data_IF_578121026716
#
_entry.id   IF_578121026716
#
_cell.length_a   1.000
_cell.length_b   1.000
_cell.length_c   1.000
_cell.angle_alpha   90.00
_cell.angle_beta   90.00
_cell.angle_gamma   90.00
#
_symmetry.space_group_name_H-M   'P 1'
#
loop_
_entity.id
_entity.type
_entity.pdbx_description
1 polymer ?
#
# COMPACT_ATOMS: atom_id res chain seq x y z
N UNK A 1 -18.10 18.20 11.27
CA UNK A 1 -18.05 19.09 9.64
C UNK A 1 -16.73 18.50 9.25
N UNK A 2 -16.56 17.56 8.47
CA UNK A 2 -14.95 17.17 8.00
C UNK A 2 -15.47 15.62 7.67
N UNK A 3 -16.79 14.96 7.04
CA UNK A 3 -16.99 14.09 6.47
C UNK A 3 -17.66 14.01 4.86
N UNK A 4 -17.76 15.56 4.40
CA UNK A 4 -17.98 15.54 2.91
C UNK A 4 -17.36 15.83 1.68
N UNK A 5 -16.09 15.52 2.07
CA UNK A 5 -15.35 15.68 0.66
C UNK A 5 -14.55 14.66 -0.19
N UNK A 6 -14.74 13.57 0.50
CA UNK A 6 -14.58 12.49 -0.65
C UNK A 6 -15.27 10.92 -0.74
N UNK A 7 -16.83 12.34 -1.08
CA UNK A 7 -17.92 11.60 -2.19
C UNK A 7 -17.78 12.01 -3.54
N UNK A 8 -17.40 12.98 -3.97
CA UNK A 8 -17.48 13.68 -4.75
C UNK A 8 -16.35 12.93 -6.36
N UNK A 9 -15.54 11.85 -6.52
CA UNK A 9 -14.70 11.88 -7.14
C UNK A 9 -14.68 10.12 -8.10
N UNK A 10 -15.62 9.69 -7.28
CA UNK A 10 -15.81 7.99 -8.15
C UNK A 10 -16.56 8.50 -9.23
N UNK A 11 -17.93 9.23 -9.29
CA UNK A 11 -18.90 9.56 -10.10
C UNK A 11 -18.42 10.18 -11.24
N UNK A 12 -17.38 10.67 -11.45
CA UNK A 12 -16.71 11.39 -12.13
C UNK A 12 -16.32 10.79 -13.58
N UNK A 13 -15.69 9.78 -13.00
CA UNK A 13 -14.75 8.37 -14.25
C UNK A 13 -16.00 7.47 -14.63
N UNK A 14 -17.41 7.81 -14.61
CA UNK A 14 -18.00 6.45 -15.43
C UNK A 14 -18.48 7.33 -16.74
N UNK A 15 -18.16 8.75 -16.89
CA UNK A 15 -19.19 9.52 -18.03
C UNK A 15 -18.43 9.73 -19.06
N UNK A 16 -17.00 9.57 -19.23
CA UNK A 16 -16.22 9.86 -20.55
C UNK A 16 -15.90 8.48 -20.95
N UNK A 17 -17.02 7.68 -21.96
CA UNK A 17 -16.81 6.91 -23.38
C UNK A 17 -17.38 7.82 -24.57
N UNK A 18 -16.74 8.76 -24.85
CA UNK A 18 -17.29 9.21 -26.32
C UNK A 18 -15.72 9.44 -27.00
N UNK A 19 -16.26 8.90 -28.29
CA UNK A 19 -15.38 8.37 -29.63
C UNK A 19 -14.30 9.85 -29.81
N UNK A 20 -13.85 9.12 -30.49
CA UNK A 20 -13.03 10.34 -31.46
C UNK A 20 -12.08 9.26 -32.77
N UNK A 21 -12.46 9.62 -33.85
CA UNK A 21 -12.26 9.24 -35.09
C UNK A 21 -11.01 8.70 -35.68
N UNK A 22 -10.76 8.28 -37.01
CA UNK A 22 -9.22 8.02 -37.22
C UNK A 22 -8.84 8.52 -38.55
N UNK A 23 -7.44 9.10 -38.53
CA UNK A 23 -7.28 9.53 -39.89
C UNK A 23 -5.40 10.02 -39.40
N UNK A 24 -4.50 9.72 -40.15
CA UNK A 24 -4.67 9.38 -41.56
C UNK A 24 -2.96 9.37 -42.10
N UNK A 25 -2.03 8.49 -42.94
CA UNK A 25 -0.91 9.29 -43.39
C UNK A 25 0.31 9.60 -42.83
N UNK A 26 1.44 8.16 -42.92
CA UNK A 26 2.50 8.61 -43.68
C UNK A 26 3.98 9.27 -43.13
N UNK A 27 4.76 8.65 -43.17
CA UNK A 27 6.56 8.44 -43.98
C UNK A 27 7.07 8.52 -43.10
N UNK A 28 8.25 6.98 -43.25
CA UNK A 28 9.77 7.21 -43.11
C UNK A 28 10.70 7.90 -43.98
N UNK A 29 11.88 8.77 -43.01
CA UNK A 29 12.94 8.11 -43.29
C UNK A 29 14.12 8.07 -42.43
N UNK A 30 14.57 7.31 -41.62
CA UNK A 30 16.50 7.47 -41.48
C UNK A 30 16.57 6.87 -40.02
N UNK A 31 17.50 5.40 -40.74
CA UNK A 31 18.27 4.46 -39.65
C UNK A 31 19.14 5.68 -38.94
N UNK A 32 19.22 6.59 -37.42
CA UNK A 32 19.69 6.95 -36.88
C UNK A 32 20.07 6.15 -35.81
N UNK A 33 21.11 5.18 -35.60
CA UNK A 33 21.38 4.33 -34.31
C UNK A 33 21.09 5.39 -33.20
N UNK A 34 20.31 5.46 -32.65
CA UNK A 34 20.22 6.27 -31.22
C UNK A 34 20.62 5.04 -30.27
N UNK A 35 21.90 5.47 -29.80
CA UNK A 35 22.68 5.49 -28.74
C UNK A 35 21.47 5.18 -27.53
N UNK A 36 21.13 3.74 -26.32
CA UNK A 36 20.28 3.25 -26.35
C UNK A 36 19.72 3.98 -25.27
N UNK A 37 18.88 4.45 -25.43
CA UNK A 37 17.72 5.00 -24.39
C UNK A 37 17.49 4.29 -23.40
N UNK A 38 18.48 4.63 -22.53
CA UNK A 38 18.54 4.13 -20.81
C UNK A 38 17.09 3.96 -20.45
N UNK A 39 16.74 2.72 -20.65
CA UNK A 39 15.01 2.95 -19.98
C UNK A 39 14.42 3.54 -18.60
N UNK A 40 14.30 4.85 -18.27
CA UNK A 40 14.26 5.43 -17.24
C UNK A 40 13.33 4.05 -16.21
N UNK A 41 13.99 3.93 -15.01
CA UNK A 41 14.47 3.02 -13.70
C UNK A 41 13.24 3.63 -12.72
N UNK A 42 12.40 3.61 -12.44
CA UNK A 42 11.43 4.22 -11.39
C UNK A 42 10.45 2.82 -10.20
N UNK A 43 10.79 3.31 -8.95
CA UNK A 43 10.49 2.83 -7.72
C UNK A 43 9.74 3.59 -7.35
N UNK A 44 8.52 2.68 -7.18
CA UNK A 44 6.66 3.35 -6.33
C UNK A 44 7.63 3.03 -4.31
N UNK A 45 7.22 3.63 -3.86
CA UNK A 45 7.07 3.11 -2.52
C UNK A 45 5.58 4.03 -1.60
N UNK A 46 4.85 3.28 -1.34
CA UNK A 46 3.80 3.51 -0.96
C UNK A 46 4.03 3.09 0.53
N UNK A 47 3.39 4.22 1.20
CA UNK A 47 3.15 3.81 2.47
C UNK A 47 2.11 4.22 3.39
N UNK A 48 1.86 3.63 4.32
CA UNK A 48 0.36 2.92 5.26
C UNK A 48 1.00 3.52 6.71
N UNK A 49 -0.02 3.42 7.70
CA UNK A 49 0.12 3.35 8.46
C UNK A 49 -1.18 3.19 9.84
N UNK A 50 -0.95 1.99 10.80
CA UNK A 50 -1.92 2.13 11.44
C UNK A 50 -1.68 2.74 13.27
N UNK A 51 -2.88 2.75 13.68
CA UNK A 51 -2.59 3.74 15.06
C UNK A 51 -3.21 5.20 14.82
N UNK A 52 -4.42 5.75 15.56
CA UNK A 52 -4.38 6.71 15.70
C UNK A 52 -4.52 7.56 17.16
N UNK A 53 -4.86 8.73 16.99
CA UNK A 53 -4.40 9.80 17.76
C UNK A 53 -4.77 9.82 19.02
N UNK A 54 -5.44 8.78 19.37
CA UNK A 54 -6.41 8.03 20.52
C UNK A 54 -4.96 7.88 21.61
N UNK A 55 -5.49 8.33 22.96
CA UNK A 55 -4.86 7.80 24.04
C UNK A 55 -4.97 6.30 24.35
N UNK A 56 -5.87 5.48 23.72
CA UNK A 56 -5.98 4.39 23.62
C UNK A 56 -5.16 3.25 22.85
N UNK A 57 -4.16 3.91 21.99
CA UNK A 57 -3.39 3.28 20.76
C UNK A 57 -2.88 2.75 21.33
N UNK A 58 -2.13 1.39 21.28
CA UNK A 58 -0.89 0.73 22.23
C UNK A 58 0.08 0.59 21.06
N UNK A 59 -0.12 0.55 19.90
CA UNK A 59 1.06 0.43 18.41
C UNK A 59 1.05 0.99 17.95
N UNK A 60 1.61 1.38 17.32
CA UNK A 60 1.69 2.93 16.08
C UNK A 60 2.33 1.62 14.89
N UNK A 61 2.07 1.21 13.43
CA UNK A 61 3.09 0.77 13.06
C UNK A 61 2.83 1.65 11.41
N UNK A 62 4.01 1.72 10.80
CA UNK A 62 4.14 2.49 9.78
C UNK A 62 4.73 1.39 8.43
N UNK A 63 3.98 1.01 7.45
CA UNK A 63 4.50 -0.27 6.49
C UNK A 63 5.03 0.56 5.06
N UNK A 64 5.84 0.40 4.34
CA UNK A 64 6.58 0.46 3.43
C UNK A 64 5.98 -0.35 2.44
N UNK A 65 5.80 -0.19 1.28
CA UNK A 65 5.39 -1.44 -0.51
C UNK A 65 6.48 -0.82 -0.91
N UNK A 66 7.02 -1.27 -1.59
CA UNK A 66 7.81 -1.39 -2.66
C UNK A 66 7.67 -2.16 -3.87
N UNK A 67 7.96 -1.24 -5.10
CA UNK A 67 7.44 -1.77 -6.42
C UNK A 67 8.02 -1.19 -7.50
N UNK A 68 8.69 -2.11 -8.02
CA UNK A 68 9.00 -1.50 -9.43
C UNK A 68 8.60 -1.35 -10.35
N UNK A 69 8.22 -0.26 -11.43
CA UNK A 69 7.35 0.20 -11.96
C UNK A 69 7.88 -0.73 -13.51
N UNK A 70 8.50 -1.28 -14.01
CA UNK A 70 8.69 -2.34 -14.69
C UNK A 70 8.04 -3.38 -14.56
N UNK A 71 8.04 -3.99 -13.44
CA UNK A 71 7.02 -5.02 -13.16
C UNK A 71 5.33 -4.90 -12.88
N UNK A 72 4.78 -4.50 -14.07
CA UNK A 72 3.60 -4.76 -14.63
C UNK A 72 2.42 -5.50 -13.81
N UNK A 73 1.73 -4.99 -13.37
CA UNK A 73 0.71 -5.57 -12.58
C UNK A 73 -0.71 -5.57 -13.14
N UNK A 74 -0.57 -5.26 -14.41
CA UNK A 74 -2.43 -5.29 -14.33
C UNK A 74 -2.86 -6.40 -14.30
N UNK A 75 -2.19 -7.26 -15.62
CA UNK A 75 -2.83 -8.65 -15.57
C UNK A 75 -3.47 -9.28 -13.70
N UNK A 76 -2.48 -9.34 -12.73
CA UNK A 76 -2.77 -9.90 -11.45
C UNK A 76 -3.66 -8.67 -11.01
N UNK A 77 -4.22 -7.74 -11.29
CA UNK A 77 -5.44 -6.79 -10.84
C UNK A 77 -6.62 -7.30 -11.49
N UNK A 78 -6.54 -7.70 -12.77
CA UNK A 78 -7.45 -8.22 -13.70
C UNK A 78 -8.16 -9.54 -13.21
N UNK A 79 -6.97 -10.09 -12.71
CA UNK A 79 -7.56 -11.68 -12.65
C UNK A 79 -7.96 -11.65 -11.20
N UNK A 80 -7.69 -10.68 -10.58
CA UNK A 80 -8.55 -10.61 -8.94
C UNK A 80 -9.71 -9.71 -9.27
N UNK A 81 -9.89 -9.18 -9.95
CA UNK A 81 -11.20 -8.14 -10.35
C UNK A 81 -12.22 -9.06 -11.10
N UNK A 82 -11.85 -10.28 -11.78
CA UNK A 82 -12.51 -10.90 -12.57
C UNK A 82 -12.76 -12.60 -11.14
N UNK A 83 -11.89 -12.53 -10.60
CA UNK A 83 -12.24 -13.70 -9.64
C UNK A 83 -13.15 -12.77 -8.26
N UNK A 84 -13.44 -11.68 -8.39
CA UNK A 84 -14.71 -11.07 -7.38
C UNK A 84 -15.74 -11.23 -8.27
N UNK A 85 -15.73 -10.80 -9.51
CA UNK A 85 -17.16 -10.69 -10.49
C UNK A 85 -17.52 -12.59 -10.41
N UNK A 86 -16.53 -13.09 -10.36
CA UNK A 86 -17.05 -15.02 -10.46
C UNK A 86 -17.98 -15.07 -9.31
N UNK A 87 -17.21 -14.92 -8.38
CA UNK A 87 -18.16 -15.07 -7.08
C UNK A 87 -19.25 -13.84 -6.45
N UNK A 88 -19.80 -13.04 -7.62
CA UNK A 88 -21.06 -12.12 -6.96
C UNK A 88 -20.31 -11.13 -6.03
N UNK A 89 -19.26 -11.00 -5.86
CA UNK A 89 -18.67 -9.58 -4.59
C UNK A 89 -18.58 -8.81 -5.66
N UNK A 90 -18.26 -7.77 -4.78
CA UNK A 90 -18.56 -6.34 -5.15
C UNK A 90 -17.29 -5.46 -5.36
N UNK A 91 -16.45 -4.92 -6.39
CA UNK A 91 -15.15 -4.68 -6.34
C UNK A 91 -14.74 -3.36 -5.53
N UNK A 92 -14.99 -3.34 -4.41
CA UNK A 92 -14.99 -2.35 -3.62
C UNK A 92 -13.17 -1.93 -3.20
N UNK A 93 -13.07 -0.92 -2.72
CA UNK A 93 -11.68 -0.27 -2.70
C UNK A 93 -11.47 -0.96 -1.57
N UNK A 94 -10.13 -1.43 -1.11
CA UNK A 94 -9.75 -2.53 -0.03
C UNK A 94 -9.18 -1.78 1.21
N UNK A 95 -10.05 -1.43 2.47
CA UNK A 95 -9.63 -0.84 3.78
C UNK A 95 -9.85 -2.05 4.79
N UNK A 96 -8.98 -1.91 4.97
CA UNK A 96 -8.72 -3.20 6.31
C UNK A 96 -9.95 -2.66 7.97
N UNK A 97 -10.02 -1.76 8.76
CA UNK A 97 -10.59 -1.38 9.40
C UNK A 97 -12.29 -1.62 8.97
N UNK A 98 -12.46 -1.08 7.88
CA UNK A 98 -14.02 -1.01 7.52
C UNK A 98 -14.54 -2.39 7.15
N UNK A 99 -13.32 -3.30 6.25
CA UNK A 99 -13.88 -4.19 5.66
C UNK A 99 -13.92 -5.15 7.05
N UNK A 100 -13.35 -5.53 8.03
CA UNK A 100 -13.33 -6.18 9.13
C UNK A 100 -14.11 -5.52 10.54
N UNK A 101 -14.73 -4.46 10.75
CA UNK A 101 -15.98 -4.23 11.00
C UNK A 101 -17.32 -4.21 10.65
N UNK A 102 -17.02 -4.47 8.98
CA UNK A 102 -18.90 -3.87 8.46
C UNK A 102 -19.16 -2.33 8.61
N UNK A 103 -18.01 -1.80 8.45
CA UNK A 103 -18.64 -0.09 8.15
C UNK A 103 -18.11 0.79 6.99
N UNK A 104 -18.72 1.60 6.87
CA UNK A 104 -18.49 2.59 5.26
C UNK A 104 -18.96 1.84 3.79
N UNK A 105 -17.77 1.73 2.98
CA UNK A 105 -18.49 0.37 1.77
C UNK A 105 -18.91 -0.78 2.11
N UNK A 106 -18.83 -1.35 2.92
CA UNK A 106 -18.59 -2.76 3.46
C UNK A 106 -20.27 -2.90 4.48
N UNK A 107 -20.48 -1.76 4.66
CA UNK A 107 -21.72 -1.94 5.94
C UNK A 107 -23.40 -2.73 5.26
N UNK A 108 -23.25 -2.69 3.64
CA UNK A 108 -24.20 -3.75 3.44
C UNK A 108 -23.85 -5.21 3.48
N UNK A 109 -22.83 -5.76 3.59
CA UNK A 109 -21.97 -6.95 3.42
C UNK A 109 -21.95 -7.70 4.27
N UNK A 110 -22.13 -8.81 4.18
CA UNK A 110 -22.33 -10.20 5.24
C UNK A 110 -20.90 -10.46 5.55
N UNK A 111 -20.85 -10.72 6.69
CA UNK A 111 -19.50 -11.51 7.10
C UNK A 111 -18.96 -12.57 6.03
N UNK A 112 -19.57 -13.22 5.45
CA UNK A 112 -19.39 -14.35 5.05
C UNK A 112 -18.55 -13.50 3.53
N UNK A 113 -19.24 -12.65 2.91
CA UNK A 113 -18.38 -12.26 1.77
C UNK A 113 -17.69 -10.71 2.03
N UNK A 114 -17.69 -10.32 3.12
CA UNK A 114 -16.62 -9.54 3.69
C UNK A 114 -15.00 -10.71 3.68
N UNK A 115 -15.20 -11.53 4.40
CA UNK A 115 -14.65 -12.78 4.79
C UNK A 115 -13.98 -12.94 3.34
N UNK A 116 -14.70 -13.22 1.91
CA UNK A 116 -14.14 -13.30 0.99
C UNK A 116 -13.68 -12.38 0.30
N UNK A 117 -14.15 -11.53 0.40
CA UNK A 117 -12.80 -10.07 0.15
C UNK A 117 -11.69 -10.33 0.68
N UNK A 118 -11.67 -10.43 1.87
CA UNK A 118 -10.16 -10.34 2.04
C UNK A 118 -9.52 -11.45 2.20
N UNK A 119 -9.66 -12.61 1.58
CA UNK A 119 -8.97 -13.90 0.87
C UNK A 119 -9.31 -13.45 -0.35
N UNK A 120 -9.40 -13.37 -1.06
CA UNK A 120 -9.83 -12.86 -2.53
C UNK A 120 -8.34 -11.52 -2.40
N UNK A 121 -8.56 -10.34 -1.79
CA UNK A 121 -7.66 -9.52 -2.07
C UNK A 121 -6.02 -9.95 -1.13
N UNK A 122 -6.17 -11.38 0.27
CA UNK A 122 -4.63 -11.68 0.00
C UNK A 122 -3.83 -12.41 -1.19
N UNK A 123 -4.68 -13.61 -1.51
CA UNK A 123 -4.21 -13.77 -3.05
C UNK A 123 -3.63 -12.75 -4.14
N UNK A 124 -4.16 -11.42 -4.56
CA UNK A 124 -3.90 -10.61 -5.26
C UNK A 124 -2.28 -10.31 -4.45
N UNK A 125 -2.12 -10.11 -3.09
CA UNK A 125 -0.71 -9.21 -2.62
C UNK A 125 -0.09 -10.87 -2.95
N UNK A 126 -0.25 -12.02 -2.55
CA UNK A 126 0.81 -13.16 -2.64
C UNK A 126 1.34 -12.94 -4.01
N UNK A 127 0.71 -12.71 -5.30
CA UNK A 127 0.72 -12.04 -6.59
C UNK A 127 1.31 -11.33 -7.41
N UNK A 128 1.47 -10.22 -6.78
CA UNK A 128 2.07 -9.20 -6.38
C UNK A 128 3.61 -8.54 -6.46
N UNK A 129 4.18 -8.76 -7.59
CA UNK A 129 5.94 -8.27 -7.90
C UNK A 129 6.13 -7.08 -6.92
N UNK A 130 6.16 -7.05 -4.99
CA UNK A 130 6.21 -6.17 -4.27
C UNK A 130 7.32 -7.02 -3.01
N UNK A 131 7.79 -5.87 -2.03
CA UNK A 131 8.72 -6.12 -1.16
C UNK A 131 8.13 -5.26 -0.20
N UNK A 132 8.15 -5.32 1.12
CA UNK A 132 7.72 -4.74 2.39
C UNK A 132 8.27 -4.92 3.93
N UNK A 133 8.35 -3.62 4.42
CA UNK A 133 8.95 -3.02 5.95
C UNK A 133 8.19 -2.62 6.16
N UNK A 134 7.87 -3.43 7.78
CA UNK A 134 6.98 -2.88 8.89
C UNK A 134 7.79 -2.67 9.79
N UNK A 135 7.93 -1.26 10.57
CA UNK A 135 7.87 -0.46 11.52
C UNK A 135 6.84 -0.57 12.88
N UNK A 136 7.91 -1.29 13.58
CA UNK A 136 6.54 -1.17 14.92
C UNK A 136 6.73 -0.17 16.46
N UNK A 137 6.03 0.31 16.63
CA UNK A 137 6.36 1.55 17.87
C UNK A 137 5.40 1.64 18.67
N UNK A 138 6.11 1.10 20.02
CA UNK A 138 4.76 0.80 21.46
C UNK A 138 4.98 2.40 21.68
N UNK A 139 3.24 3.19 21.79
CA UNK A 139 3.25 4.12 22.24
C UNK A 139 3.53 4.53 23.45
N UNK A 140 3.85 3.71 24.11
CA UNK A 140 4.48 4.31 25.50
C UNK A 140 5.91 4.33 25.76
N UNK A 141 6.63 4.05 24.81
CA UNK A 141 8.00 4.50 24.53
C UNK A 141 8.51 5.96 23.81
N UNK A 142 6.97 6.49 23.49
CA UNK A 142 7.10 7.84 22.96
C UNK A 142 6.31 8.87 23.85
N UNK A 143 7.04 10.00 24.18
CA UNK A 143 5.66 10.96 25.11
C UNK A 143 5.23 11.38 24.56
N UNK A 144 5.92 12.03 23.30
CA UNK A 144 5.10 12.60 21.79
C UNK A 144 5.48 12.53 20.61
N UNK A 145 4.13 13.10 19.26
CA UNK A 145 4.64 12.38 18.34
C UNK A 145 5.56 13.00 17.50
N UNK A 146 6.62 13.94 18.06
CA UNK A 146 7.57 14.58 17.22
C UNK A 146 8.77 13.36 17.52
N UNK A 147 8.24 12.96 18.96
CA UNK A 147 9.60 11.98 19.10
C UNK A 147 9.58 10.89 18.30
N UNK A 148 8.44 10.35 18.08
CA UNK A 148 7.65 9.03 17.38
C UNK A 148 8.27 9.42 15.69
N UNK A 149 7.84 10.46 15.33
CA UNK A 149 8.41 11.02 13.98
C UNK A 149 9.64 10.79 13.75
N UNK A 150 10.08 11.67 14.67
CA UNK A 150 12.21 11.71 14.64
C UNK A 150 12.67 9.90 14.71
N UNK A 151 11.82 8.90 15.73
CA UNK A 151 12.60 8.18 15.29
C UNK A 151 11.72 7.37 13.89
N UNK A 152 10.79 7.53 13.36
CA UNK A 152 10.26 6.82 11.51
C UNK A 152 11.10 7.56 11.12
N UNK A 153 11.66 8.32 11.12
CA UNK A 153 12.59 9.36 10.13
C UNK A 153 14.08 8.51 9.91
N UNK A 154 14.73 8.07 11.03
CA UNK A 154 16.11 7.44 11.47
C UNK A 154 15.85 6.19 11.05
N UNK A 155 14.68 5.39 11.28
CA UNK A 155 14.28 3.99 10.81
C UNK A 155 14.25 3.68 9.60
N UNK A 156 13.32 4.85 8.96
CA UNK A 156 12.92 4.76 7.44
C UNK A 156 14.64 4.90 6.56
N UNK A 157 15.46 5.80 7.21
CA UNK A 157 16.63 6.52 6.58
C UNK A 157 17.92 5.35 6.66
N UNK A 158 17.82 4.75 8.13
CA UNK A 158 18.59 3.33 8.07
C UNK A 158 17.93 2.58 7.11
N UNK A 159 16.64 2.04 7.19
CA UNK A 159 16.22 0.84 5.85
C UNK A 159 16.50 1.02 4.51
N UNK A 160 16.82 2.39 4.21
CA UNK A 160 17.12 2.93 2.53
C UNK A 160 18.77 2.72 2.58
N UNK A 161 19.67 3.14 3.68
CA UNK A 161 20.95 3.25 3.88
C UNK A 161 21.42 1.22 3.66
N UNK A 162 20.57 0.61 4.50
CA UNK A 162 20.84 -1.18 4.03
C UNK A 162 20.60 -1.32 2.95
N UNK A 163 19.49 -0.99 2.36
CA UNK A 163 19.47 -1.52 0.91
C UNK A 163 19.83 -0.44 -0.15
N UNK A 164 21.11 0.89 0.64
CA UNK A 164 21.46 1.66 -0.57
C UNK A 164 21.68 1.35 -1.77
N UNK A 165 22.33 0.51 -2.35
CA UNK A 165 22.75 -0.29 -3.65
C UNK A 165 21.18 -0.62 -4.69
N UNK A 166 20.10 -0.88 -3.88
CA UNK A 166 18.93 -1.31 -4.62
C UNK A 166 18.01 0.09 -5.20
N UNK A 167 18.04 0.97 -3.83
CA UNK A 167 17.38 2.38 -4.21
C UNK A 167 18.41 3.06 -4.93
N UNK A 168 19.57 3.14 -5.49
CA UNK A 168 20.73 3.91 -6.19
C UNK A 168 20.52 3.29 -7.82
N UNK A 169 20.31 2.43 -7.46
CA UNK A 169 19.56 1.40 -9.23
C UNK A 169 18.94 2.10 -9.48
N UNK A 170 17.84 2.72 -9.19
CA UNK A 170 16.25 3.69 -9.79
C UNK A 170 16.83 5.28 -10.49
N UNK A 171 16.43 5.67 -11.09
CA UNK A 171 16.57 6.79 -11.47
C UNK A 171 15.72 8.19 -10.69
N UNK A 172 14.31 7.39 -10.30
CA UNK A 172 13.42 8.34 -9.23
C UNK A 172 12.79 7.26 -8.34
N UNK A 173 12.76 7.65 -7.32
CA UNK A 173 12.01 6.89 -5.97
C UNK A 173 10.56 7.33 -5.86
N UNK A 174 9.29 7.22 -6.00
CA UNK A 174 7.82 8.52 -5.59
C UNK A 174 7.11 7.47 -4.39
N UNK A 175 7.42 8.39 -3.62
CA UNK A 175 6.88 8.35 -2.33
C UNK A 175 5.25 8.64 -2.60
N UNK A 176 4.03 7.93 -2.15
CA UNK A 176 2.67 8.11 -1.82
C UNK A 176 2.74 7.46 -0.44
N UNK A 177 2.04 8.57 0.30
CA UNK A 177 2.11 8.43 1.70
C UNK A 177 0.48 9.96 1.48
N UNK A 178 -0.70 9.20 1.95
CA UNK A 178 -1.99 9.29 1.79
C UNK A 178 -2.32 9.80 3.21
N UNK A 179 -3.35 10.31 3.42
CA UNK A 179 -4.03 10.66 4.76
C UNK A 179 -3.35 10.33 6.34
N UNK A 180 -1.92 10.15 6.20
CA UNK A 180 -1.15 10.18 7.56
C UNK A 180 -1.34 11.43 8.00
N UNK A 181 -0.12 11.44 8.67
CA UNK A 181 0.09 12.58 9.77
C UNK A 181 1.06 13.34 9.69
N UNK A 182 0.68 14.45 9.46
CA UNK A 182 1.90 15.79 8.80
C UNK A 182 3.00 15.56 8.98
N UNK A 183 3.52 15.17 10.28
CA UNK A 183 4.88 15.36 10.94
C UNK A 183 5.21 13.83 10.27
N UNK A 184 4.35 12.70 10.50
CA UNK A 184 5.05 11.54 9.55
C UNK A 184 5.56 11.56 8.46
N UNK A 185 4.61 12.50 7.67
CA UNK A 185 5.05 13.37 6.30
C UNK A 185 5.98 13.59 5.81
N UNK A 186 6.35 14.55 6.98
CA UNK A 186 7.68 15.51 6.59
C UNK A 186 8.86 14.77 7.17
N UNK A 187 8.62 13.57 8.87
CA UNK A 187 9.85 12.78 8.62
C UNK A 187 10.16 11.76 7.48
N UNK A 188 9.06 11.05 6.69
CA UNK A 188 9.65 10.38 5.40
C UNK A 188 9.91 11.26 4.53
N UNK A 189 9.87 12.16 3.86
CA UNK A 189 10.23 13.22 3.27
C UNK A 189 11.79 13.24 3.51
N UNK A 190 11.96 13.88 4.54
CA UNK A 190 13.34 14.27 5.31
C UNK A 190 14.22 12.93 4.83
N UNK A 191 13.57 11.77 5.55
CA UNK A 191 14.54 10.34 5.17
C UNK A 191 14.96 9.97 3.88
N UNK A 192 14.01 9.97 3.09
CA UNK A 192 13.87 9.99 1.39
C UNK A 192 15.05 11.09 0.50
N UNK A 193 14.71 12.38 1.17
CA UNK A 193 15.79 13.04 0.62
C UNK A 193 17.11 13.23 1.21
N UNK A 194 17.32 13.34 2.39
CA UNK A 194 18.34 12.84 3.25
C UNK A 194 19.40 11.95 2.59
N UNK A 195 19.01 10.59 2.37
CA UNK A 195 19.42 9.54 2.13
C UNK A 195 19.75 9.32 0.41
N UNK A 196 18.58 10.09 -0.69
CA UNK A 196 18.62 9.51 -2.08
C UNK A 196 19.32 10.84 -2.32
N UNK A 197 20.16 11.27 -3.02
CA UNK A 197 20.15 12.26 -4.00
C UNK A 197 20.18 12.22 -5.44
N UNK A 198 18.92 11.97 -5.31
CA UNK A 198 17.72 11.73 -6.71
C UNK A 198 16.62 11.81 -6.38
N UNK A 199 16.24 13.07 -7.30
CA UNK A 199 14.38 13.74 -7.48
C UNK A 199 13.53 12.32 -6.72
N UNK A 200 13.70 12.27 -5.38
CA UNK A 200 12.21 12.25 -5.00
C UNK A 200 11.18 12.92 -4.90
N UNK A 201 9.95 12.37 -5.65
CA UNK A 201 8.85 13.29 -5.71
C UNK A 201 7.72 12.54 -5.26
N UNK A 202 7.29 13.28 -4.41
CA UNK A 202 5.65 13.02 -3.76
C UNK A 202 4.96 13.07 -4.79
N UNK A 203 4.50 11.97 -5.56
CA UNK A 203 3.09 12.10 -6.21
C UNK A 203 1.67 12.06 -5.62
N UNK A 204 0.68 12.44 -6.18
CA UNK A 204 -0.64 12.02 -6.15
C UNK A 204 -0.71 10.72 -6.72
N UNK A 205 -1.58 9.70 -6.24
CA UNK A 205 -2.25 8.94 -7.13
C UNK A 205 -2.83 9.05 -8.33
N UNK A 206 -2.74 8.75 -9.38
CA UNK A 206 -3.34 9.08 -10.55
C UNK A 206 -4.09 8.07 -10.91
N UNK A 207 -3.49 6.67 -10.85
CA UNK A 207 -3.45 5.38 -11.75
C UNK A 207 -4.20 4.32 -10.99
N UNK A 208 -5.02 3.31 -11.62
CA UNK A 208 -5.49 2.47 -10.75
C UNK A 208 -4.63 1.38 -10.22
N UNK A 209 -3.48 0.96 -10.57
CA UNK A 209 -2.83 0.35 -10.01
C UNK A 209 -1.78 0.98 -9.12
N UNK A 210 -2.06 2.30 -8.69
CA UNK A 210 -1.11 3.06 -7.22
C UNK A 210 -2.23 3.26 -7.01
N UNK A 211 -3.54 3.40 -6.84
CA UNK A 211 -4.73 2.85 -5.70
C UNK A 211 -4.72 1.50 -4.86
N UNK A 212 -4.61 0.35 -5.92
CA UNK A 212 -4.34 -0.74 -5.49
C UNK A 212 -2.44 -1.28 -4.00
N UNK A 213 -1.61 -0.71 -5.12
CA UNK A 213 -0.54 -0.23 -4.05
C UNK A 213 -0.77 -0.18 -2.86
N UNK A 214 -1.40 1.47 -2.78
CA UNK A 214 -1.68 2.15 -1.67
C UNK A 214 -3.05 1.14 -0.73
N UNK A 215 -3.85 0.04 -1.37
CA UNK A 215 -4.43 -0.78 -0.67
C UNK A 215 -3.99 -2.25 -0.28
N UNK A 216 -2.84 -2.56 -0.89
CA UNK A 216 -2.23 -3.53 -0.72
C UNK A 216 -0.86 -2.74 0.51
N UNK A 217 -0.45 -1.65 0.98
CA UNK A 217 -0.14 -0.96 2.03
C UNK A 217 -1.09 -1.43 3.30
N UNK A 218 -1.76 -0.86 3.16
CA UNK A 218 -2.81 -1.24 4.46
C UNK A 218 -3.25 -2.45 4.71
N UNK A 219 -3.08 -3.48 3.63
CA UNK A 219 -3.00 -4.60 4.05
C UNK A 219 -2.08 -5.35 4.90
N UNK A 220 -0.97 -4.82 4.59
CA UNK A 220 -0.01 -5.56 4.65
C UNK A 220 0.79 -4.76 6.79
N UNK A 221 -0.21 -3.52 6.73
CA UNK A 221 -0.19 -3.06 8.01
C UNK A 221 -0.58 -3.81 9.17
N UNK A 222 -1.94 -3.71 8.10
CA UNK A 222 -3.21 -4.78 8.96
C UNK A 222 -2.54 -6.28 9.68
N UNK A 223 -1.92 -6.71 8.74
CA UNK A 223 -1.61 -8.03 9.07
C UNK A 223 -0.26 -7.97 9.77
N UNK A 224 0.69 -7.36 9.95
CA UNK A 224 1.97 -6.87 11.32
C UNK A 224 0.74 -6.72 11.91
N UNK A 225 0.24 -5.57 12.11
CA UNK A 225 -0.64 -5.30 13.70
C UNK A 225 -1.52 -7.01 13.98
N UNK A 226 -1.95 -7.20 13.18
CA UNK A 226 -2.62 -8.85 13.61
C UNK A 226 -1.75 -9.49 14.02
N UNK A 227 -0.31 -9.46 13.76
CA UNK A 227 0.81 -10.24 14.68
C UNK A 227 0.94 -9.80 16.05
N UNK A 228 1.25 -8.27 16.26
CA UNK A 228 1.67 -7.83 17.21
C UNK A 228 0.53 -8.46 18.79
N UNK A 229 -0.65 -8.24 17.86
CA UNK A 229 -2.17 -7.85 19.32
C UNK A 229 -1.95 -9.87 19.30
N UNK A 230 -1.83 -10.64 18.16
CA UNK A 230 -1.75 -12.04 18.69
C UNK A 230 -0.34 -12.37 19.49
N UNK A 231 0.07 -12.05 19.49
CA UNK A 231 1.24 -12.39 20.45
C UNK A 231 1.32 -11.56 21.79
N UNK A 232 0.94 -10.19 21.70
CA UNK A 232 0.08 -10.09 23.69
C UNK A 232 -1.28 -10.20 23.36
N UNK A 233 -2.08 -11.35 23.02
CA UNK A 233 -2.98 -11.70 23.29
C UNK A 233 -4.34 -10.37 23.10
N UNK A 234 -3.97 -9.51 22.42
CA UNK A 234 -4.84 -8.16 22.20
C UNK A 234 -5.66 -8.74 21.08
N UNK A 235 -5.45 -9.36 20.01
CA UNK A 235 -6.26 -9.83 18.69
C UNK A 235 -7.93 -9.69 19.11
N UNK A 236 -8.25 -9.86 20.27
CA UNK A 236 -9.66 -9.51 19.86
C UNK A 236 -11.05 -10.44 19.47
N UNK A 237 -11.96 -10.67 19.60
CA UNK A 237 -13.12 -11.26 19.39
C UNK A 237 -13.26 -10.80 17.33
N UNK A 238 -12.89 -9.73 16.83
CA UNK A 238 -12.78 -9.23 15.56
C UNK A 238 -11.59 -9.97 14.55
N UNK A 239 -10.31 -9.67 15.40
CA UNK A 239 -9.20 -10.78 14.42
C UNK A 239 -9.51 -11.77 14.54
N UNK A 240 -10.15 -12.71 15.50
CA UNK A 240 -10.40 -14.16 15.65
C UNK A 240 -11.33 -14.62 14.57
N UNK A 241 -12.56 -13.74 14.40
CA UNK A 241 -13.22 -14.01 13.47
C UNK A 241 -12.51 -13.78 11.93
N UNK A 242 -11.78 -13.34 11.89
CA UNK A 242 -11.33 -13.11 10.29
C UNK A 242 -9.99 -14.12 10.02
N UNK A 243 -9.24 -13.38 11.11
CA UNK A 243 -8.14 -14.85 10.51
C UNK A 243 -8.27 -16.34 11.21
N UNK A 244 -8.91 -16.26 12.23
CA UNK A 244 -8.95 -17.33 13.01
C UNK A 244 -8.12 -17.52 14.12
N UNK A 245 -7.81 -18.26 14.96
CA UNK A 245 -7.02 -18.47 15.95
C UNK A 245 -5.34 -18.22 15.33
N UNK A 246 -3.96 -18.18 16.47
CA UNK A 246 -3.33 -17.78 16.66
C UNK A 246 -2.25 -18.81 15.55
N UNK A 247 -2.59 -19.92 15.23
CA UNK A 247 -1.89 -20.81 14.03
C UNK A 247 -2.86 -20.81 12.53
N UNK A 248 -3.82 -20.61 13.05
CA UNK A 248 -4.62 -20.19 11.71
C UNK A 248 -4.00 -18.94 10.67
N UNK A 249 -3.94 -18.46 11.62
CA UNK A 249 -3.17 -16.70 11.15
C UNK A 249 -1.92 -16.93 10.78
N UNK A 250 -1.02 -17.21 11.63
CA UNK A 250 0.21 -17.67 11.41
C UNK A 250 0.74 -18.44 9.95
N UNK A 251 0.19 -19.44 9.72
CA UNK A 251 -0.11 -20.43 8.71
C UNK A 251 -0.32 -19.64 7.35
N UNK A 252 -1.64 -19.34 7.59
CA UNK A 252 -2.71 -18.94 6.02
C UNK A 252 -2.16 -17.55 6.17
N UNK A 253 -2.09 -16.59 6.75
CA UNK A 253 -1.87 -15.02 6.57
C UNK A 253 -0.42 -14.45 6.95
N UNK A 254 -0.24 -14.74 7.85
CA UNK A 254 1.38 -13.40 8.09
C UNK A 254 2.50 -14.31 7.49
N UNK A 255 2.61 -15.72 7.40
CA UNK A 255 3.17 -16.26 6.39
C UNK A 255 3.69 -16.14 5.10
N UNK A 256 2.13 -16.50 4.56
CA UNK A 256 2.11 -15.32 2.77
C UNK A 256 2.53 -14.16 2.83
N UNK A 257 2.08 -13.27 3.58
CA UNK A 257 3.07 -11.80 4.13
C UNK A 257 4.26 -11.46 3.63
N UNK A 258 4.57 -12.28 4.94
CA UNK A 258 6.07 -12.09 5.47
C UNK A 258 7.21 -12.92 3.99
N UNK A 259 6.56 -13.69 3.01
CA UNK A 259 7.37 -13.91 1.47
C UNK A 259 7.64 -12.40 0.90
N UNK A 260 7.15 -11.72 1.12
CA UNK A 260 7.25 -10.23 0.33
C UNK A 260 8.24 -9.52 1.40
N UNK A 261 8.73 -10.05 2.77
CA UNK A 261 9.08 -8.41 3.42
C UNK A 261 10.95 -8.29 2.40
N UNK A 262 10.89 -7.37 2.87
CA UNK A 262 12.39 -7.00 2.48
C UNK A 262 13.26 -7.37 3.33
N UNK A 263 14.29 -8.72 3.22
CA UNK A 263 15.16 -8.41 3.68
C UNK A 263 16.41 -7.80 3.88
N UNK A 264 17.34 -7.45 4.86
CA UNK A 264 18.63 -7.08 5.49
C UNK A 264 19.26 -7.92 4.61
#
# INVERSE_FOLDING_TARGET
MLVRILKAWYKLFLVVHIALPPSAGGLSPGNFYIRGTKTMRELSLFVDESGDKSIATRYYLLTFVLHEQSDRITSKIQAYEQTLAAADLPNISFHSEPLLNGHDDYENLGLTQRKKLLVSFNVLVQRLPIQYKTFLYKRSEFPNIEKLAARMRRDASEMIADHLAYFQGFDHVKLYYDNGQAIVKKALDEAIYSTLSKEAVVKKRTTMTEYRLAQVADYLCTIELAAVKYAAKENGATYDKFFGGVGSFKKNWLKQARRKMLRS
#
